data_IF_783538724304
#
_entry.id   IF_783538724304
#
_cell.length_a   1.000
_cell.length_b   1.000
_cell.length_c   1.000
_cell.angle_alpha   90.00
_cell.angle_beta   90.00
_cell.angle_gamma   90.00
#
_symmetry.space_group_name_H-M   'P 1'
#
loop_
_entity.id
_entity.type
_entity.pdbx_description
1 polymer ?
#
# COMPACT_ATOMS: atom_id res chain seq x y z
N UNK A 1 2.59 -11.18 -27.51
CA UNK A 1 3.45 -9.84 -26.82
C UNK A 1 2.61 -9.93 -25.30
N UNK A 2 1.63 -10.74 -24.82
CA UNK A 2 1.44 -10.82 -23.43
C UNK A 2 2.18 -11.93 -23.08
N UNK A 3 3.52 -11.49 -22.29
CA UNK A 3 4.19 -12.48 -21.42
C UNK A 3 4.30 -11.98 -20.21
N UNK A 4 3.57 -12.73 -19.31
CA UNK A 4 3.34 -11.91 -17.95
C UNK A 4 4.23 -12.32 -16.70
N UNK A 5 5.51 -13.22 -17.45
CA UNK A 5 7.07 -13.38 -17.17
C UNK A 5 7.79 -12.90 -17.14
N UNK A 6 7.63 -11.57 -17.86
CA UNK A 6 8.95 -10.57 -17.82
C UNK A 6 9.13 -9.67 -16.45
N UNK A 7 10.21 -9.27 -16.27
CA UNK A 7 10.44 -8.56 -15.03
C UNK A 7 9.46 -7.16 -15.64
N UNK A 8 9.54 -6.67 -16.59
CA UNK A 8 8.42 -5.37 -17.15
C UNK A 8 7.02 -5.74 -17.09
N UNK A 9 6.62 -6.93 -16.66
CA UNK A 9 5.14 -7.50 -15.84
C UNK A 9 5.38 -6.64 -14.28
N UNK A 10 6.00 -7.24 -13.88
CA UNK A 10 6.35 -6.70 -12.52
C UNK A 10 6.47 -5.39 -12.19
N UNK A 11 7.47 -4.77 -12.81
CA UNK A 11 7.96 -3.28 -12.86
C UNK A 11 6.06 -2.37 -12.74
N UNK A 12 5.50 -2.92 -13.98
CA UNK A 12 4.31 -2.17 -14.87
C UNK A 12 3.04 -2.72 -13.47
N UNK A 13 3.07 -4.07 -12.92
CA UNK A 13 2.42 -4.01 -11.87
C UNK A 13 2.20 -3.38 -10.71
N UNK A 14 3.75 -2.76 -9.87
CA UNK A 14 4.10 -2.42 -8.85
C UNK A 14 3.82 -0.66 -8.99
N UNK A 15 4.46 -0.04 -10.47
CA UNK A 15 3.73 1.07 -10.60
C UNK A 15 2.48 1.44 -10.89
N UNK A 16 1.54 0.30 -10.72
CA UNK A 16 0.33 0.42 -11.70
C UNK A 16 -0.78 0.91 -10.45
N UNK A 17 -0.30 -0.56 -9.15
CA UNK A 17 -0.98 -0.29 -7.91
C UNK A 17 -0.58 0.87 -7.16
N UNK A 18 0.76 1.47 -7.54
CA UNK A 18 1.21 2.64 -6.34
C UNK A 18 0.30 3.57 -6.86
N UNK A 19 0.35 3.98 -8.24
CA UNK A 19 -0.56 4.84 -8.67
C UNK A 19 -2.14 4.59 -8.50
N UNK A 20 -2.79 3.76 -9.00
CA UNK A 20 -4.21 3.52 -7.96
C UNK A 20 -4.26 4.19 -6.68
N UNK A 21 -3.70 3.64 -5.80
CA UNK A 21 -3.27 3.60 -4.50
C UNK A 21 -2.89 5.09 -4.25
N UNK A 22 -1.84 5.62 -4.58
CA UNK A 22 -2.16 7.19 -4.84
C UNK A 22 -2.91 8.11 -4.80
N UNK A 23 -3.95 7.84 -6.07
CA UNK A 23 -5.21 8.60 -6.34
C UNK A 23 -6.04 8.23 -5.32
N UNK A 24 -6.09 7.16 -4.83
CA UNK A 24 -7.46 6.33 -4.01
C UNK A 24 -7.40 7.25 -2.32
N UNK A 25 -6.40 7.17 -1.94
CA UNK A 25 -5.52 6.69 -0.85
C UNK A 25 -4.28 8.41 -0.23
N UNK A 26 -3.93 8.97 -1.34
CA UNK A 26 -3.08 9.75 -1.36
C UNK A 26 -3.71 11.08 0.37
N UNK A 27 -4.77 11.51 0.34
CA UNK A 27 -5.30 12.02 1.50
C UNK A 27 -5.18 11.67 3.03
N UNK A 28 -5.14 10.27 3.17
CA UNK A 28 -4.05 9.30 3.98
C UNK A 28 -2.71 9.68 4.53
N UNK A 29 -2.21 10.00 3.40
CA UNK A 29 -0.87 9.62 3.90
C UNK A 29 -0.19 11.66 3.87
N UNK A 30 -1.21 12.41 3.87
CA UNK A 30 -0.61 13.90 3.26
C UNK A 30 0.52 14.26 4.83
N UNK A 31 -0.11 13.71 5.84
CA UNK A 31 0.73 13.72 7.16
C UNK A 31 2.02 13.61 6.90
N UNK A 32 2.34 12.92 6.10
CA UNK A 32 3.77 12.20 5.75
C UNK A 32 4.60 12.51 4.63
N UNK A 33 5.68 12.92 5.04
CA UNK A 33 7.14 13.50 3.99
C UNK A 33 6.87 12.47 2.48
N UNK A 34 6.55 13.05 1.58
CA UNK A 34 6.52 12.43 -0.02
C UNK A 34 7.61 11.86 -0.02
N UNK A 35 8.63 11.54 0.00
CA UNK A 35 9.77 11.01 0.22
C UNK A 35 9.45 9.39 0.32
N UNK A 36 9.09 9.28 1.74
CA UNK A 36 8.34 8.08 1.94
C UNK A 36 7.70 6.93 1.34
N UNK A 37 6.90 7.83 0.45
CA UNK A 37 6.53 7.43 -0.57
C UNK A 37 7.08 7.09 -1.69
N UNK A 38 7.82 7.73 -1.92
CA UNK A 38 9.23 6.93 -3.02
C UNK A 38 10.23 6.00 -2.34
N UNK A 39 10.42 5.88 -1.53
CA UNK A 39 11.02 4.93 -0.86
C UNK A 39 10.34 3.89 -0.76
N UNK A 40 9.20 3.57 -0.20
CA UNK A 40 8.00 2.74 -0.51
C UNK A 40 8.12 2.05 -1.31
N UNK A 41 7.94 2.57 -2.78
CA UNK A 41 7.70 2.20 -3.79
C UNK A 41 8.99 1.77 -4.64
N UNK A 42 10.26 2.12 -3.84
CA UNK A 42 11.61 1.71 -4.36
C UNK A 42 11.37 0.14 -4.03
N UNK A 43 11.01 0.03 -2.33
CA UNK A 43 11.55 -1.38 -1.88
C UNK A 43 10.65 -2.27 -1.95
N UNK A 44 9.71 -1.84 -2.32
CA UNK A 44 8.48 -2.70 -3.10
C UNK A 44 8.85 -2.82 -4.43
N UNK A 45 9.12 -2.65 -4.98
CA UNK A 45 9.93 -2.73 -6.65
C UNK A 45 11.25 -3.48 -6.68
N UNK A 46 11.93 -3.12 -5.57
CA UNK A 46 13.22 -4.19 -5.59
C UNK A 46 13.52 -5.30 -5.38
N UNK A 47 12.27 -5.77 -4.15
CA UNK A 47 11.83 -6.95 -3.86
C UNK A 47 10.98 -7.98 -4.56
N UNK A 48 10.22 -6.92 -5.53
CA UNK A 48 9.25 -7.79 -6.44
C UNK A 48 10.05 -8.15 -7.55
N UNK A 49 11.69 -7.43 -7.95
CA UNK A 49 12.12 -7.71 -9.17
C UNK A 49 13.51 -8.90 -8.44
N UNK A 50 13.65 -8.75 -7.11
CA UNK A 50 14.96 -9.77 -6.32
C UNK A 50 13.86 -10.98 -6.33
N UNK A 51 12.54 -11.23 -6.03
CA UNK A 51 12.14 -12.40 -5.98
C UNK A 51 11.34 -12.99 -7.34
N UNK A 52 11.32 -12.42 -8.55
CA UNK A 52 11.87 -12.78 -9.81
C UNK A 52 12.89 -13.25 -10.01
N UNK A 53 13.92 -12.99 -9.61
CA UNK A 53 15.60 -13.48 -10.09
C UNK A 53 15.77 -14.84 -9.63
N UNK A 54 14.98 -14.84 -8.20
CA UNK A 54 14.94 -16.58 -7.92
C UNK A 54 14.43 -17.51 -7.61
N UNK A 55 12.69 -16.80 -8.81
CA UNK A 55 12.00 -17.54 -9.35
C UNK A 55 11.11 -17.81 -8.39
N UNK A 56 10.69 -16.67 -7.43
CA UNK A 56 10.13 -17.13 -6.50
C UNK A 56 9.06 -15.98 -6.31
N UNK A 57 8.67 -15.75 -7.49
CA UNK A 57 7.18 -14.38 -8.02
C UNK A 57 6.14 -14.66 -7.07
N UNK A 58 5.75 -16.23 -6.97
CA UNK A 58 4.54 -16.64 -7.05
C UNK A 58 4.60 -15.64 -5.10
N UNK A 59 5.69 -15.96 -4.07
CA UNK A 59 5.53 -15.44 -3.34
C UNK A 59 5.24 -13.98 -3.06
N UNK A 60 5.77 -13.18 -3.92
CA UNK A 60 5.18 -11.76 -4.11
C UNK A 60 4.29 -11.44 -4.66
N UNK A 61 3.03 -12.12 -5.05
CA UNK A 61 1.76 -12.31 -5.52
C UNK A 61 1.21 -12.58 -4.22
N UNK A 62 1.73 -13.47 -3.20
CA UNK A 62 0.64 -13.67 -2.39
C UNK A 62 0.88 -12.60 -1.11
N UNK A 63 2.14 -11.84 -0.96
CA UNK A 63 2.31 -10.67 -0.25
C UNK A 63 1.48 -9.87 -0.68
N UNK A 64 1.30 -9.94 -1.87
CA UNK A 64 0.83 -8.64 -2.49
C UNK A 64 -0.70 -8.72 -2.33
N UNK A 65 -1.52 -9.70 -2.48
CA UNK A 65 -2.79 -10.23 -2.18
C UNK A 65 -2.85 -10.03 -0.58
N UNK A 66 -2.22 -10.49 -0.20
CA UNK A 66 -2.42 -10.84 1.26
C UNK A 66 -2.29 -9.18 2.35
N UNK A 67 -1.58 -8.12 1.38
CA UNK A 67 -1.56 -6.65 1.63
C UNK A 67 -2.77 -6.46 1.35
N UNK A 68 -3.61 -6.79 -0.48
CA UNK A 68 -4.44 -5.79 -0.51
C UNK A 68 -5.86 -6.30 0.35
N UNK A 69 -5.68 -7.46 1.14
CA UNK A 69 -6.75 -8.24 2.03
C UNK A 69 -7.12 -6.97 2.90
N UNK A 70 -5.83 -6.62 3.39
CA UNK A 70 -4.95 -6.41 4.88
C UNK A 70 -5.84 -4.84 4.81
N UNK A 71 -5.54 -4.18 3.22
CA UNK A 71 -5.76 -2.67 3.45
C UNK A 71 -7.24 -2.23 2.95
N UNK A 72 -8.06 -3.43 2.30
CA UNK A 72 -9.74 -3.60 2.43
C UNK A 72 -9.79 -3.78 3.38
N UNK A 73 -9.04 -4.75 4.48
CA UNK A 73 -10.17 -4.90 6.05
C UNK A 73 -9.97 -3.45 6.74
N UNK A 74 -8.84 -2.68 6.73
CA UNK A 74 -8.61 -1.91 7.56
C UNK A 74 -9.53 -0.48 7.04
N UNK A 75 -10.01 -0.35 5.73
CA UNK A 75 -11.06 0.63 5.00
C UNK A 75 -12.32 0.53 5.02
N UNK A 76 -12.66 -0.85 5.00
CA UNK A 76 -13.95 -1.26 5.27
C UNK A 76 -14.53 -2.03 6.35
N UNK A 77 -13.88 -1.99 7.54
CA UNK A 77 -13.94 -2.55 8.69
C UNK A 77 -13.51 -2.27 9.87
N UNK A 78 -12.13 -1.60 9.81
CA UNK A 78 -11.49 -1.07 11.02
C UNK A 78 -11.33 0.27 11.04
N UNK A 79 -11.63 1.11 10.15
CA UNK A 79 -11.84 2.77 10.23
C UNK A 79 -13.03 3.08 10.49
N UNK A 80 -14.33 2.45 9.71
CA UNK A 80 -15.67 2.50 10.38
C UNK A 80 -16.07 2.12 11.89
N UNK A 81 -15.15 1.31 12.03
CA UNK A 81 -15.64 0.99 13.76
C UNK A 81 -14.88 1.66 14.72
N UNK A 82 -13.99 2.34 14.12
CA UNK A 82 -13.27 3.68 14.71
C UNK A 82 -13.98 4.77 14.94
N UNK A 83 -15.10 4.91 13.87
CA UNK A 83 -15.71 6.14 14.05
C UNK A 83 -15.47 6.90 12.63
N UNK A 84 -14.52 6.03 11.74
CA UNK A 84 -13.60 7.30 10.67
C UNK A 84 -14.19 6.41 9.51
N UNK A 85 -14.63 7.71 8.33
CA UNK A 85 -14.93 6.72 6.96
C UNK A 85 -13.66 6.42 6.76
N UNK A 86 -13.91 5.02 6.15
CA UNK A 86 -12.57 4.50 5.70
C UNK A 86 -12.39 4.83 4.04
N UNK A 87 -12.99 5.44 2.84
CA UNK A 87 -12.69 6.63 1.94
C UNK A 87 -12.19 7.59 2.62
N UNK A 88 -13.26 8.21 2.84
CA UNK A 88 -12.90 10.15 3.00
C UNK A 88 -11.56 10.32 4.03
N UNK A 89 -11.68 9.26 5.20
CA UNK A 89 -10.39 9.57 6.20
C UNK A 89 -11.37 10.79 7.06
N UNK A 90 -12.80 10.75 7.07
CA UNK A 90 -13.56 11.85 8.26
C UNK A 90 -14.03 11.14 9.01
N UNK A 91 -13.94 11.56 10.46
CA UNK A 91 -13.44 13.01 10.79
C UNK A 91 -11.38 13.18 11.10
N UNK A 92 -11.48 14.11 10.20
CA UNK A 92 -9.58 13.74 10.27
C UNK A 92 -9.41 14.07 11.72
N UNK A 93 -9.33 14.67 12.62
CA UNK A 93 -9.26 14.66 13.62
C UNK A 93 -9.13 13.61 14.67
N UNK A 94 -10.07 12.48 14.54
CA UNK A 94 -10.63 11.36 15.22
C UNK A 94 -9.17 10.55 14.53
N UNK A 95 -8.92 10.09 13.08
CA UNK A 95 -8.08 9.83 12.10
C UNK A 95 -6.65 10.68 12.45
N UNK A 96 -6.01 11.37 12.61
CA UNK A 96 -5.03 12.16 12.89
C UNK A 96 -4.38 11.93 14.54
N UNK A 97 -5.69 11.34 15.72
CA UNK A 97 -5.40 11.12 16.77
C UNK A 97 -4.93 9.76 17.08
N UNK A 98 -5.63 8.98 15.80
CA UNK A 98 -5.42 7.22 16.05
C UNK A 98 -4.13 6.92 15.53
N UNK A 99 -3.93 8.01 14.43
CA UNK A 99 -2.07 7.27 13.67
C UNK A 99 -1.07 8.12 14.66
N UNK A 100 -1.35 9.37 15.39
CA UNK A 100 -0.44 9.82 16.11
C UNK A 100 -0.62 9.33 17.46
N UNK A 101 -1.13 8.35 18.13
CA UNK A 101 -1.38 7.59 19.31
C UNK A 101 -0.93 6.12 19.10
N UNK A 102 -0.38 5.93 17.68
CA UNK A 102 0.11 4.94 17.65
C UNK A 102 1.48 4.95 16.48
N UNK A 103 1.74 6.36 16.62
CA UNK A 103 3.62 6.88 16.48
C UNK A 103 4.59 6.90 17.65
N UNK A 104 3.48 7.29 19.05
CA UNK A 104 3.95 7.55 20.33
C UNK A 104 4.19 6.19 21.11
N UNK A 105 3.94 5.19 20.59
CA UNK A 105 3.88 3.57 21.15
C UNK A 105 4.90 2.83 20.00
N UNK A 106 5.54 3.38 19.61
CA UNK A 106 6.40 2.72 18.18
C UNK A 106 7.46 3.33 18.59
#
# INVERSE_FOLDING_TARGET
MWSTSTYWFDISLVFGIFAIGNILFGHFEEHHPKWRRLLKVAIILSLALLLSQFNLRWLFYVILFASAIAVSYIHIVWLPKHGINGWTGEPKDKYLKLVAGKQQSS
#
